data_IF_737375888912
#
_entry.id   IF_737375888912
#
_cell.length_a   1.000
_cell.length_b   1.000
_cell.length_c   1.000
_cell.angle_alpha   90.00
_cell.angle_beta   90.00
_cell.angle_gamma   90.00
#
_symmetry.space_group_name_H-M   'P 1'
#
loop_
_entity.id
_entity.type
_entity.pdbx_description
1 polymer ?
#
# COMPACT_ATOMS: atom_id res chain seq x y z
N UNK A 1 -5.95 7.98 24.45
CA UNK A 1 -5.51 6.42 24.30
C UNK A 1 -5.86 6.03 22.78
N UNK A 2 -6.93 6.27 22.31
CA UNK A 2 -7.30 6.32 20.66
C UNK A 2 -6.95 6.26 19.75
N UNK A 3 -6.12 7.99 19.57
CA UNK A 3 -5.47 8.30 18.83
C UNK A 3 -4.00 7.63 18.71
N UNK A 4 -3.49 7.73 20.00
CA UNK A 4 -1.94 7.03 20.10
C UNK A 4 -2.22 5.32 19.32
N UNK A 5 -3.06 4.74 19.90
CA UNK A 5 -2.99 3.57 19.47
C UNK A 5 -3.62 3.29 17.27
N UNK A 6 -3.96 4.67 17.27
CA UNK A 6 -4.23 4.58 16.10
C UNK A 6 -2.90 4.89 15.47
N UNK A 7 -2.18 5.79 15.55
CA UNK A 7 -0.99 6.32 15.11
C UNK A 7 -0.04 4.80 15.54
N UNK A 8 0.06 4.09 16.29
CA UNK A 8 0.89 3.00 15.97
C UNK A 8 0.53 1.84 15.34
N UNK A 9 -0.54 1.64 15.07
CA UNK A 9 -1.38 1.01 14.73
C UNK A 9 -1.50 1.47 12.78
N UNK A 10 -1.21 2.44 12.58
CA UNK A 10 -0.87 3.02 10.84
C UNK A 10 0.76 2.81 11.30
N UNK A 11 1.53 3.52 11.91
CA UNK A 11 3.00 2.85 12.20
C UNK A 11 3.42 1.74 11.36
N UNK A 12 2.84 -0.02 12.47
CA UNK A 12 2.93 -1.19 12.09
C UNK A 12 2.80 -1.40 11.18
N UNK A 13 1.06 -0.77 10.44
CA UNK A 13 1.05 -1.47 8.75
C UNK A 13 1.67 -0.75 8.00
N UNK A 14 2.52 0.64 8.10
CA UNK A 14 3.85 1.12 6.90
C UNK A 14 4.99 0.36 7.23
N UNK A 15 5.71 0.12 8.14
CA UNK A 15 6.41 -0.93 8.30
C UNK A 15 6.15 -2.41 7.49
N UNK A 16 4.88 -3.00 8.12
CA UNK A 16 5.06 -3.73 7.77
C UNK A 16 4.80 -3.89 6.31
N UNK A 17 4.42 -3.44 5.74
CA UNK A 17 3.98 -3.08 3.76
C UNK A 17 5.42 -2.54 3.68
N UNK A 18 6.18 -1.95 3.96
CA UNK A 18 8.10 -1.71 3.48
C UNK A 18 8.28 -3.11 3.44
N UNK A 19 8.52 -3.64 4.52
CA UNK A 19 8.94 -4.76 4.85
C UNK A 19 8.86 -5.74 3.82
N UNK A 20 7.47 -6.16 3.37
CA UNK A 20 7.02 -7.13 2.52
C UNK A 20 7.37 -6.64 1.09
N UNK A 21 7.59 -5.75 0.87
CA UNK A 21 7.58 -4.91 -0.77
C UNK A 21 9.27 -5.28 -0.59
N UNK A 22 10.49 -5.09 0.51
CA UNK A 22 11.53 -5.57 0.23
C UNK A 22 11.72 -7.05 -0.12
N UNK A 23 11.07 -7.62 0.93
CA UNK A 23 11.54 -8.91 0.64
C UNK A 23 11.07 -9.77 -0.54
N UNK A 24 10.03 -8.54 -1.39
CA UNK A 24 9.58 -9.43 -2.65
C UNK A 24 10.09 -8.99 -3.71
N UNK A 25 10.91 -7.80 -3.66
CA UNK A 25 12.10 -7.46 -4.17
C UNK A 25 13.17 -8.11 -4.34
N UNK A 26 13.79 -7.91 -3.14
CA UNK A 26 15.39 -9.12 -3.07
C UNK A 26 14.63 -10.35 -3.40
N UNK A 27 13.66 -11.39 -3.00
CA UNK A 27 13.03 -12.81 -3.81
C UNK A 27 13.46 -12.35 -5.23
N UNK A 28 12.45 -11.74 -6.32
CA UNK A 28 12.38 -11.36 -7.44
C UNK A 28 13.74 -11.16 -7.93
N UNK A 29 15.00 -10.38 -6.97
CA UNK A 29 16.40 -10.41 -7.51
C UNK A 29 16.96 -11.60 -7.61
N UNK A 30 16.71 -13.00 -6.81
CA UNK A 30 17.17 -13.85 -6.43
C UNK A 30 18.26 -13.86 -5.46
N UNK A 31 18.05 -12.29 -4.53
CA UNK A 31 19.15 -12.12 -3.57
C UNK A 31 18.61 -12.72 -2.07
N UNK A 32 17.37 -13.69 -1.99
CA UNK A 32 16.92 -14.36 -1.07
C UNK A 32 17.25 -15.80 -1.54
N UNK A 33 18.65 -16.26 -1.65
CA UNK A 33 18.40 -17.90 -2.28
C UNK A 33 17.65 -18.89 -1.24
N UNK A 34 17.70 -18.63 -0.42
CA UNK A 34 17.09 -19.64 0.66
C UNK A 34 16.34 -18.19 2.06
N UNK A 35 15.00 -18.30 1.22
CA UNK A 35 14.31 -17.39 2.62
C UNK A 35 13.68 -17.87 3.58
N UNK A 36 14.06 -17.03 4.53
CA UNK A 36 13.24 -18.15 6.05
C UNK A 36 11.56 -17.83 5.73
N UNK A 37 11.45 -18.65 7.03
CA UNK A 37 9.91 -18.24 7.11
C UNK A 37 9.16 -16.96 7.19
N UNK A 38 9.76 -15.99 8.27
CA UNK A 38 9.68 -14.66 7.80
C UNK A 38 9.61 -14.17 6.35
N UNK A 39 10.12 -14.12 5.66
CA UNK A 39 10.48 -13.65 4.40
C UNK A 39 8.94 -14.52 3.57
N UNK A 40 8.92 -15.70 3.61
CA UNK A 40 7.72 -16.18 2.85
C UNK A 40 6.65 -15.87 3.21
N UNK A 41 6.35 -15.77 4.88
CA UNK A 41 5.34 -14.74 5.12
C UNK A 41 5.09 -13.19 4.61
N UNK A 42 6.05 -12.52 4.81
CA UNK A 42 6.13 -11.33 4.36
C UNK A 42 5.44 -11.12 2.86
N UNK A 43 6.22 -11.99 1.90
CA UNK A 43 6.21 -12.44 0.46
C UNK A 43 4.64 -12.86 0.57
N UNK A 44 4.09 -13.04 0.90
CA UNK A 44 2.59 -13.86 0.97
C UNK A 44 1.35 -12.98 1.32
N UNK A 45 1.65 -12.23 2.65
CA UNK A 45 0.96 -11.30 2.81
C UNK A 45 0.81 -9.94 1.90
N UNK A 46 2.44 -10.00 0.82
CA UNK A 46 2.29 -8.58 0.29
C UNK A 46 0.82 -8.03 -0.72
N UNK A 47 0.21 -9.37 -1.80
CA UNK A 47 -1.46 -8.74 -2.08
C UNK A 47 -1.96 -8.38 -1.10
N UNK A 48 -2.08 -8.77 -0.15
CA UNK A 48 -3.55 -8.61 0.82
C UNK A 48 -3.14 -6.52 1.69
N UNK A 49 -1.70 -6.50 1.85
CA UNK A 49 -1.68 -5.17 2.35
C UNK A 49 -1.66 -4.29 1.63
N UNK A 50 -1.15 -4.65 -0.02
CA UNK A 50 -1.48 -3.86 -1.15
C UNK A 50 -2.88 -3.66 -1.45
N UNK A 51 -4.00 -4.74 -1.41
CA UNK A 51 -5.12 -4.27 -1.42
C UNK A 51 -5.78 -3.64 -0.61
N UNK A 52 -5.65 -3.68 0.90
CA UNK A 52 -5.71 -2.94 2.19
C UNK A 52 -5.50 -1.34 1.77
N UNK A 53 -4.32 -1.38 1.54
CA UNK A 53 -3.83 0.26 0.97
C UNK A 53 -4.70 0.87 -0.66
N UNK A 54 -4.78 0.04 -1.46
CA UNK A 54 -5.44 0.56 -2.41
C UNK A 54 -6.89 1.10 -1.81
N UNK A 55 -7.68 0.20 -1.54
CA UNK A 55 -8.70 0.41 -1.21
C UNK A 55 -9.67 1.51 0.07
N UNK A 56 -8.38 1.71 0.73
CA UNK A 56 -8.90 2.71 2.29
C UNK A 56 -7.85 3.21 2.63
N UNK A 57 -6.81 3.23 2.20
CA UNK A 57 -5.70 4.19 2.51
C UNK A 57 -4.97 5.44 1.07
N UNK A 58 -5.27 4.29 0.33
CA UNK A 58 -4.84 5.29 -1.64
C UNK A 58 -6.33 6.50 -1.90
N UNK A 59 -5.60 7.79 -2.11
CA UNK A 59 -6.51 8.55 -3.23
C UNK A 59 -7.48 7.51 -4.14
N UNK A 60 -6.59 6.97 -5.01
CA UNK A 60 -7.39 6.33 -6.21
C UNK A 60 -8.13 5.37 -5.59
N UNK A 61 -8.27 4.60 -4.77
CA UNK A 61 -9.31 3.28 -4.56
C UNK A 61 -9.92 4.05 -4.33
N UNK A 62 -10.55 5.32 -4.14
CA UNK A 62 -11.66 5.62 -3.67
C UNK A 62 -12.78 6.30 -5.20
N UNK A 63 -13.89 5.59 -5.09
CA UNK A 63 -14.83 5.85 -6.36
C UNK A 63 -15.61 7.55 -6.55
N UNK A 64 -15.23 7.53 -5.60
CA UNK A 64 -15.76 9.68 -5.61
C UNK A 64 -14.45 10.54 -4.97
N UNK A 65 -12.97 9.97 -5.32
CA UNK A 65 -12.26 10.98 -4.95
C UNK A 65 -12.83 12.49 -5.86
N UNK A 66 -12.97 13.50 -5.55
CA UNK A 66 -13.28 14.49 -6.13
C UNK A 66 -12.24 15.25 -6.08
N UNK A 67 -11.19 15.09 -5.29
CA UNK A 67 -9.63 15.78 -5.33
C UNK A 67 -9.04 15.10 -6.83
N UNK A 68 -9.68 13.55 -7.44
CA UNK A 68 -8.63 13.39 -8.17
C UNK A 68 -9.51 13.66 -9.33
N UNK A 69 -10.85 14.41 -9.08
CA UNK A 69 -11.88 14.22 -10.85
C UNK A 69 -11.03 15.43 -11.44
N UNK A 70 -10.67 15.36 -12.87
CA UNK A 70 -10.12 15.71 -13.78
C UNK A 70 -11.07 17.06 -13.88
N UNK A 71 -9.85 18.80 -13.82
CA UNK A 71 -11.11 19.93 -13.84
C UNK A 71 -12.15 19.55 -15.09
N UNK A 72 -13.54 20.35 -14.92
CA UNK A 72 -14.29 20.29 -15.85
C UNK A 72 -13.90 21.03 -17.20
N UNK A 73 -13.71 20.87 -18.49
CA UNK A 73 -13.19 20.89 -19.50
C UNK A 73 -13.74 22.37 -19.55
N UNK A 74 -13.53 23.06 -19.38
CA UNK A 74 -13.68 24.92 -19.66
C UNK A 74 -12.86 24.85 -20.71
N UNK A 75 -13.46 24.54 -22.25
CA UNK A 75 -13.02 25.10 -23.58
C UNK A 75 -14.21 24.29 -24.68
N UNK A 76 -14.79 25.03 -24.71
CA UNK A 76 -16.04 25.05 -26.09
C UNK A 76 -16.66 26.24 -26.09
N UNK A 77 -16.13 27.88 -26.71
CA UNK A 77 -17.21 29.20 -26.92
C UNK A 77 -18.31 28.09 -27.82
N UNK A 78 -19.70 28.37 -27.39
CA UNK A 78 -21.12 28.20 -28.29
C UNK A 78 -20.99 30.00 -28.71
#
# INVERSE_FOLDING_TARGET
MKRAALLVVAFAYMVLLIEALHAAVAWWKGELAQPGWSDIALIGVLPLLVWIWWRYISPFGQPDCQKCALPPETGKPQ
#
